data_IF_082021758320
#
_entry.id   IF_082021758320
#
_cell.length_a   1.000
_cell.length_b   1.000
_cell.length_c   1.000
_cell.angle_alpha   90.00
_cell.angle_beta   90.00
_cell.angle_gamma   90.00
#
_symmetry.space_group_name_H-M   'P 1'
#
loop_
_entity.id
_entity.type
_entity.pdbx_description
1 polymer ?
#
# COMPACT_ATOMS: atom_id res chain seq x y z
N UNK A 1 -5.02 12.28 -7.88
CA UNK A 1 -4.35 11.83 -6.89
C UNK A 1 -4.16 10.33 -7.61
N UNK A 2 -4.92 9.37 -7.89
CA UNK A 2 -4.36 8.34 -8.50
C UNK A 2 -3.29 7.95 -9.30
N UNK A 3 -3.31 9.32 -10.35
CA UNK A 3 -2.00 9.15 -11.44
C UNK A 3 -0.88 9.59 -10.70
N UNK A 4 -0.97 10.44 -9.24
CA UNK A 4 0.53 10.79 -8.62
C UNK A 4 0.92 9.09 -8.05
N UNK A 5 -0.40 8.35 -7.17
CA UNK A 5 0.27 7.61 -6.31
C UNK A 5 0.78 6.14 -7.18
N UNK A 6 0.46 6.18 -8.64
CA UNK A 6 1.00 5.35 -9.70
C UNK A 6 2.32 5.46 -9.89
N UNK A 7 2.72 7.03 -10.50
CA UNK A 7 4.10 7.45 -10.61
C UNK A 7 4.78 7.38 -9.30
N UNK A 8 4.55 7.10 -8.24
CA UNK A 8 4.51 7.08 -6.55
C UNK A 8 5.61 5.23 -6.80
N UNK A 9 4.75 4.99 -7.11
CA UNK A 9 4.43 2.99 -7.01
C UNK A 9 5.48 2.34 -7.97
N UNK A 10 5.11 3.20 -9.42
CA UNK A 10 6.46 2.46 -10.64
C UNK A 10 8.12 2.59 -10.10
N UNK A 11 7.87 3.69 -9.44
CA UNK A 11 9.66 3.94 -8.84
C UNK A 11 9.23 3.66 -8.09
N UNK A 12 8.76 3.08 -7.20
CA UNK A 12 9.44 2.01 -5.62
C UNK A 12 9.41 0.91 -5.83
N UNK A 13 8.36 0.67 -6.37
CA UNK A 13 8.85 -1.12 -6.85
C UNK A 13 8.87 -1.21 -8.51
N UNK A 14 9.51 -0.98 -9.03
CA UNK A 14 10.06 -1.13 -10.30
C UNK A 14 9.32 -1.73 -11.08
N UNK A 15 8.03 -0.72 -11.83
CA UNK A 15 7.05 -1.72 -12.24
C UNK A 15 6.36 -0.43 -13.28
N UNK A 16 5.21 -1.60 -14.55
CA UNK A 16 4.78 -0.19 -14.76
C UNK A 16 3.28 -0.40 -14.76
N UNK A 17 2.46 0.37 -14.50
CA UNK A 17 1.30 0.96 -14.32
C UNK A 17 0.58 1.32 -15.12
N UNK A 18 0.80 1.58 -16.52
CA UNK A 18 0.41 1.94 -17.10
C UNK A 18 -1.39 2.12 -17.73
N UNK A 19 -1.45 0.04 -18.16
CA UNK A 19 -2.52 -0.28 -17.29
C UNK A 19 -3.50 0.07 -17.21
N UNK A 20 -3.61 0.25 -15.86
CA UNK A 20 -4.45 0.59 -14.74
C UNK A 20 -4.60 2.28 -14.78
N UNK A 21 -4.00 2.65 -15.26
CA UNK A 21 -3.97 4.33 -15.40
C UNK A 21 -5.25 4.35 -16.87
N UNK A 22 -4.76 3.80 -18.04
CA UNK A 22 -5.41 4.05 -19.11
C UNK A 22 -7.16 3.90 -18.83
N UNK A 23 -7.03 2.90 -18.00
CA UNK A 23 -8.45 2.11 -17.46
C UNK A 23 -9.48 2.84 -16.23
N UNK A 24 -8.34 4.02 -16.10
CA UNK A 24 -9.46 4.63 -14.51
C UNK A 24 -9.38 3.72 -13.34
N UNK A 25 -9.14 2.78 -13.33
CA UNK A 25 -8.93 1.89 -11.99
C UNK A 25 -8.59 2.73 -11.09
N UNK A 26 -8.81 2.44 -9.53
CA UNK A 26 -8.66 3.12 -8.40
C UNK A 26 -7.64 1.70 -7.80
N UNK A 27 -7.75 0.44 -8.23
CA UNK A 27 -7.22 -0.69 -7.85
C UNK A 27 -6.18 -1.16 -9.14
N UNK A 28 -4.78 -1.82 -8.46
CA UNK A 28 -3.92 -1.92 -9.20
C UNK A 28 -3.42 -4.11 -8.69
N UNK A 29 -3.05 -4.50 -9.53
CA UNK A 29 -2.25 -5.52 -9.52
C UNK A 29 -0.32 -5.56 -10.17
N UNK A 30 0.73 -5.90 -8.62
CA UNK A 30 1.82 -5.35 -9.23
C UNK A 30 2.72 -6.78 -9.21
N UNK A 31 2.89 -7.70 -10.11
CA UNK A 31 3.81 -9.05 -10.35
C UNK A 31 5.21 -8.86 -10.12
N UNK A 32 5.62 -9.40 -8.51
CA UNK A 32 7.20 -9.10 -8.36
C UNK A 32 7.53 -10.32 -8.31
N UNK A 33 8.45 -11.30 -8.20
CA UNK A 33 9.14 -12.73 -8.22
C UNK A 33 9.44 -12.55 -6.55
N UNK A 34 9.11 -11.89 -5.69
CA UNK A 34 8.74 -12.65 -4.82
C UNK A 34 7.80 -11.95 -3.85
N UNK A 35 6.69 -11.64 -4.97
CA UNK A 35 5.28 -11.07 -4.26
C UNK A 35 4.12 -10.75 -4.97
N UNK A 36 3.45 -10.83 -5.25
CA UNK A 36 2.42 -9.99 -5.99
C UNK A 36 1.58 -9.26 -5.37
N UNK A 37 1.58 -7.78 -5.58
CA UNK A 37 0.81 -6.92 -5.09
C UNK A 37 -0.42 -6.60 -5.36
N UNK A 38 -1.85 -7.02 -4.35
CA UNK A 38 -2.90 -6.29 -4.94
C UNK A 38 -3.23 -5.08 -3.92
N UNK A 39 -3.72 -4.36 -4.35
CA UNK A 39 -4.07 -2.71 -4.08
C UNK A 39 -5.22 -2.12 -4.73
N UNK A 40 -5.46 -0.59 -3.76
CA UNK A 40 -6.48 -0.07 -3.58
C UNK A 40 -5.96 1.28 -3.67
N UNK A 41 -6.42 2.60 -4.16
CA UNK A 41 -6.38 3.47 -3.31
C UNK A 41 -7.42 4.35 -3.40
N UNK A 42 -7.60 5.06 -1.88
CA UNK A 42 -8.51 5.74 -1.77
C UNK A 42 -8.32 6.98 -1.53
N UNK A 43 -9.36 8.46 -1.55
CA UNK A 43 -9.58 8.99 -0.53
C UNK A 43 -10.45 9.42 -0.18
N UNK A 44 -10.32 9.15 1.49
CA UNK A 44 -11.55 9.57 1.94
C UNK A 44 -11.60 11.43 2.81
N UNK A 45 -12.42 11.43 3.54
CA UNK A 45 -12.79 12.50 4.40
C UNK A 45 -12.95 11.95 5.79
N UNK A 46 -13.35 10.94 5.88
CA UNK A 46 -13.36 10.32 7.22
C UNK A 46 -11.78 9.58 7.65
N UNK A 47 -11.72 8.99 8.79
CA UNK A 47 -10.75 8.14 9.41
C UNK A 47 -10.93 6.54 8.12
N UNK A 48 -9.45 5.94 8.26
CA UNK A 48 -10.06 4.93 7.93
C UNK A 48 -10.74 3.80 8.28
N UNK A 49 -11.81 3.22 7.61
CA UNK A 49 -12.81 2.41 8.12
C UNK A 49 -12.64 0.68 8.03
N UNK A 50 -13.61 0.15 8.70
CA UNK A 50 -13.77 -1.13 8.50
C UNK A 50 -14.14 -1.62 7.02
N UNK A 51 -14.96 -0.70 6.31
CA UNK A 51 -15.44 -0.69 5.23
C UNK A 51 -14.51 -1.23 4.09
N UNK A 52 -13.50 -0.27 4.31
CA UNK A 52 -12.27 -0.15 2.98
C UNK A 52 -10.69 -1.38 3.41
N UNK A 53 -10.79 -1.88 4.47
CA UNK A 53 -10.06 -3.22 4.66
C UNK A 53 -10.96 -4.17 4.42
N UNK A 54 -12.23 -4.45 4.20
CA UNK A 54 -12.76 -5.27 3.90
C UNK A 54 -13.02 -5.65 2.40
N UNK A 55 -13.04 -4.39 2.09
CA UNK A 55 -13.40 -4.51 0.27
C UNK A 55 -12.15 -4.55 -0.31
N UNK A 56 -10.99 -4.19 0.23
CA UNK A 56 -9.41 -4.65 -0.55
C UNK A 56 -9.72 -6.59 0.28
N UNK A 57 -9.79 -7.18 0.77
CA UNK A 57 -9.69 -8.11 1.14
C UNK A 57 -10.92 -9.13 0.53
N UNK A 58 -12.13 -8.85 -0.12
CA UNK A 58 -12.61 -9.52 -0.94
C UNK A 58 -11.96 -9.23 -2.67
N UNK A 59 -11.24 -8.29 -2.94
CA UNK A 59 -10.91 -8.15 -3.60
C UNK A 59 -9.34 -9.63 -4.01
N UNK A 60 -8.69 -9.63 -2.84
CA UNK A 60 -7.78 -10.43 -2.44
C UNK A 60 -8.08 -11.97 -2.77
N UNK A 61 -9.30 -12.08 -2.17
CA UNK A 61 -10.29 -13.39 -2.35
C UNK A 61 -9.98 -13.69 -3.62
N UNK A 62 -11.15 -12.99 -4.31
CA UNK A 62 -11.54 -13.00 -5.37
C UNK A 62 -10.06 -13.28 -6.78
N UNK A 63 -9.14 -12.77 -6.33
CA UNK A 63 -7.66 -13.34 -7.24
C UNK A 63 -7.05 -14.48 -6.65
N UNK A 64 -7.26 -15.14 -5.63
CA UNK A 64 -7.01 -16.19 -4.96
C UNK A 64 -7.60 -17.34 -5.62
N UNK A 65 -8.66 -17.00 -5.59
CA UNK A 65 -9.56 -17.88 -6.40
C UNK A 65 -9.63 -18.06 -7.50
N UNK A 66 -9.35 -17.72 -8.38
CA UNK A 66 -9.20 -17.15 -9.55
C UNK A 66 -7.55 -18.40 -10.24
N UNK A 67 -6.39 -17.50 -9.13
CA UNK A 67 -5.45 -18.51 -8.76
C UNK A 67 -5.37 -20.11 -9.04
N UNK A 68 -6.01 -20.26 -7.77
CA UNK A 68 -7.05 -21.93 -7.75
C UNK A 68 -7.43 -22.42 -8.83
N UNK A 69 -8.30 -21.52 -9.65
CA UNK A 69 -9.11 -22.39 -10.36
C UNK A 69 -8.06 -22.57 -12.01
N UNK A 70 -6.75 -21.63 -12.08
CA UNK A 70 -5.73 -21.91 -12.82
C UNK A 70 -4.91 -22.66 -12.54
N UNK A 71 -4.74 -23.34 -11.07
CA UNK A 71 -3.66 -24.38 -10.78
C UNK A 71 -2.62 -23.49 -10.27
N UNK A 72 -2.14 -22.69 -10.32
CA UNK A 72 -1.42 -21.26 -10.13
C UNK A 72 -1.42 -21.04 -8.59
N UNK A 73 -0.12 -21.07 -8.08
CA UNK A 73 0.69 -20.70 -6.69
C UNK A 73 1.45 -19.43 -6.96
N UNK A 74 1.22 -18.59 -6.05
CA UNK A 74 1.45 -17.01 -5.89
C UNK A 74 1.58 -16.62 -4.48
N UNK A 75 2.45 -15.85 -3.79
CA UNK A 75 2.45 -14.99 -2.98
C UNK A 75 1.75 -13.79 -3.10
N UNK A 76 0.75 -13.64 -2.17
CA UNK A 76 -0.14 -12.39 -2.97
C UNK A 76 -0.13 -11.54 -1.57
N UNK A 77 -0.02 -10.16 -1.98
CA UNK A 77 -0.05 -9.28 -0.16
C UNK A 77 -0.60 -8.13 -0.67
N UNK A 78 -1.87 -7.45 0.06
CA UNK A 78 -3.00 -6.43 0.15
C UNK A 78 -2.35 -5.53 0.52
N UNK A 79 -2.30 -4.34 0.00
CA UNK A 79 -1.88 -3.15 0.03
C UNK A 79 -2.85 -2.14 -0.19
N UNK A 80 -3.49 -1.25 1.10
CA UNK A 80 -4.53 -0.71 0.87
C UNK A 80 -3.91 1.34 0.90
N UNK A 81 -4.06 1.79 0.27
CA UNK A 81 -3.16 2.97 0.02
C UNK A 81 -4.34 4.34 0.26
N UNK A 82 -4.55 5.06 1.23
CA UNK A 82 -5.11 5.97 1.50
C UNK A 82 -5.22 6.54 1.98
N UNK A 83 -5.36 8.03 1.64
CA UNK A 83 -5.33 9.81 2.02
C UNK A 83 -6.96 9.41 2.65
N UNK A 84 -6.77 9.35 4.42
CA UNK A 84 -7.51 9.45 5.31
C UNK A 84 -7.97 11.11 5.48
N UNK A 85 -8.95 11.57 5.65
CA UNK A 85 -9.32 13.36 6.23
C UNK A 85 -8.95 13.80 5.23
N UNK A 86 -8.88 14.10 4.08
CA UNK A 86 -8.04 14.55 2.98
C UNK A 86 -8.59 15.86 3.20
N UNK A 87 -9.68 16.54 3.56
CA UNK A 87 -10.02 18.14 3.33
C UNK A 87 -9.61 18.38 4.70
N UNK A 88 -8.70 17.83 5.49
CA UNK A 88 -7.79 18.41 7.00
C UNK A 88 -6.55 18.76 6.42
N UNK A 89 -5.62 19.70 6.94
CA UNK A 89 -4.04 19.46 7.46
C UNK A 89 -3.17 18.12 8.10
N UNK A 90 -2.30 17.73 7.37
CA UNK A 90 -1.82 16.94 8.46
C UNK A 90 -1.62 16.86 9.71
N UNK A 91 -1.52 17.77 10.57
CA UNK A 91 -1.23 18.20 11.77
C UNK A 91 -2.87 17.72 12.66
N UNK A 92 -3.82 17.56 11.88
CA UNK A 92 -4.91 17.83 12.07
C UNK A 92 -6.03 16.39 12.25
N UNK A 93 -4.48 15.74 11.66
CA UNK A 93 -5.62 14.38 11.46
C UNK A 93 -5.48 13.17 12.56
N UNK A 94 -6.33 12.69 12.86
CA UNK A 94 -6.47 11.75 13.52
C UNK A 94 -5.30 10.51 13.07
N UNK A 95 -4.98 9.45 14.24
CA UNK A 95 -4.32 8.76 13.61
C UNK A 95 -5.80 7.28 13.66
N UNK A 96 -4.92 6.01 12.55
CA UNK A 96 -5.96 4.90 12.06
C UNK A 96 -6.36 4.51 13.66
N UNK A 97 -7.56 4.37 13.68
CA UNK A 97 -7.70 3.34 14.80
C UNK A 97 -7.40 1.89 15.11
N UNK A 98 -6.99 1.72 16.25
CA UNK A 98 -6.22 0.71 16.66
C UNK A 98 -7.28 -0.35 16.17
N UNK A 99 -8.39 -0.87 16.42
CA UNK A 99 -8.91 -1.50 15.61
C UNK A 99 -9.00 -2.04 14.25
N UNK A 100 -9.07 -0.80 13.78
CA UNK A 100 -8.66 -1.01 12.23
C UNK A 100 -7.35 -1.25 11.77
N UNK A 101 -6.51 -1.09 12.45
CA UNK A 101 -4.73 -1.88 12.48
C UNK A 101 -4.77 -3.53 12.84
N UNK A 102 -5.54 -3.61 14.09
CA UNK A 102 -6.06 -4.78 14.43
C UNK A 102 -6.05 -5.99 13.12
N UNK A 103 -7.49 -5.34 12.41
CA UNK A 103 -8.36 -5.97 11.67
C UNK A 103 -7.30 -6.05 10.05
N UNK A 104 -6.34 -5.41 9.97
CA UNK A 104 -5.20 -4.90 8.71
C UNK A 104 -4.75 -6.10 8.59
N UNK A 105 -3.65 -6.16 10.24
CA UNK A 105 -2.99 -7.13 10.53
C UNK A 105 -3.92 -8.43 10.57
N UNK A 106 -4.66 -9.23 10.24
CA UNK A 106 -5.38 -10.01 11.07
C UNK A 106 -5.30 -10.95 9.41
N UNK A 107 -5.57 -9.60 8.24
CA UNK A 107 -5.92 -9.91 6.91
C UNK A 107 -5.02 -9.91 6.37
N UNK A 108 -3.54 -9.82 6.91
CA UNK A 108 -2.45 -9.72 6.52
C UNK A 108 -2.28 -8.12 5.37
N UNK A 109 -3.18 -7.55 5.53
CA UNK A 109 -3.17 -6.73 4.93
C UNK A 109 -2.13 -4.99 5.35
N UNK A 110 -1.45 -4.09 4.53
CA UNK A 110 -0.81 -2.85 4.70
C UNK A 110 -1.83 -1.65 4.35
N UNK A 111 -1.94 -1.53 5.11
CA UNK A 111 -2.48 0.38 5.14
C UNK A 111 -1.35 1.28 4.72
N UNK A 112 -0.87 1.90 3.78
CA UNK A 112 0.03 2.75 3.55
C UNK A 112 -0.64 4.30 3.38
N UNK A 113 -0.92 5.52 4.01
CA UNK A 113 -1.48 6.62 4.10
C UNK A 113 -0.53 7.71 3.17
N UNK A 114 -0.91 8.47 2.06
CA UNK A 114 -0.52 8.67 1.32
C UNK A 114 0.78 9.47 1.81
N UNK A 115 0.46 10.19 2.79
CA UNK A 115 1.71 10.98 3.06
C UNK A 115 2.85 10.41 3.64
N UNK A 116 2.83 9.11 4.46
CA UNK A 116 3.90 8.27 4.51
C UNK A 116 4.38 7.60 3.21
N UNK A 117 3.83 7.25 2.33
CA UNK A 117 4.29 7.10 0.65
C UNK A 117 4.79 7.78 0.52
N UNK A 118 4.72 9.77 -0.03
CA UNK A 118 5.44 10.26 0.29
C UNK A 118 6.83 10.88 0.65
N UNK A 119 6.58 10.26 1.92
CA UNK A 119 8.15 10.21 2.33
C UNK A 119 8.83 9.24 2.02
N UNK A 120 8.57 8.11 1.89
CA UNK A 120 9.20 6.99 1.60
C UNK A 120 9.90 7.36 0.43
N UNK A 121 8.50 8.08 -0.90
CA UNK A 121 9.10 8.60 -1.96
C UNK A 121 10.45 9.40 -2.26
N UNK A 122 9.99 10.30 -1.22
CA UNK A 122 11.58 11.17 -0.95
C UNK A 122 12.93 10.14 -0.48
N UNK A 123 12.58 10.05 0.24
CA UNK A 123 13.96 9.05 0.72
C UNK A 123 14.43 8.05 -0.64
N UNK A 124 13.71 7.12 -1.37
CA UNK A 124 13.76 6.85 -2.21
C UNK A 124 14.30 7.73 -3.62
N UNK A 125 14.52 9.17 -3.61
CA UNK A 125 14.62 10.11 -4.64
C UNK A 125 16.08 10.47 -3.61
N UNK A 126 16.43 10.79 -2.62
CA UNK A 126 17.49 10.67 -2.04
C UNK A 126 18.51 9.59 -1.90
N UNK A 127 18.39 8.49 -2.54
CA UNK A 127 19.01 7.50 -2.28
C UNK A 127 18.83 6.61 -1.23
N UNK A 128 18.51 6.98 0.17
CA UNK A 128 18.31 5.94 1.14
C UNK A 128 17.88 4.97 1.06
N UNK A 129 16.60 4.49 -0.08
CA UNK A 129 16.28 3.65 -0.40
C UNK A 129 16.43 3.13 -1.61
N UNK A 130 16.27 2.08 -1.87
CA UNK A 130 16.17 1.11 -3.22
C UNK A 130 15.29 0.43 -3.45
N UNK A 131 14.42 0.47 -4.42
CA UNK A 131 13.29 -0.59 -4.95
C UNK A 131 13.40 -2.00 -4.47
N UNK A 132 14.18 -2.70 -4.11
CA UNK A 132 14.15 -4.13 -3.83
C UNK A 132 13.69 -3.91 -2.22
N UNK A 133 14.89 -2.57 -1.27
CA UNK A 133 14.03 -2.76 -0.14
C UNK A 133 12.57 -2.27 -0.18
N UNK A 134 12.25 -0.97 -0.84
CA UNK A 134 10.67 -0.86 -0.83
C UNK A 134 9.98 -2.33 -1.14
N UNK A 135 10.20 -2.94 -1.86
CA UNK A 135 9.93 -4.47 -2.50
C UNK A 135 9.50 -5.12 -0.68
N UNK A 136 10.56 -5.57 -0.47
CA UNK A 136 10.87 -6.09 0.75
C UNK A 136 10.09 -5.46 2.17
N UNK A 137 9.96 -4.18 2.71
CA UNK A 137 9.01 -3.60 3.33
C UNK A 137 7.19 -3.81 3.03
N UNK A 138 7.14 -4.00 1.50
CA UNK A 138 5.61 -4.01 1.33
C UNK A 138 5.45 -5.32 1.58
N UNK A 139 6.46 -6.36 1.07
CA UNK A 139 5.88 -7.68 1.79
C UNK A 139 5.98 -8.11 2.61
N UNK A 140 6.91 -7.80 4.08
CA UNK A 140 7.02 -8.25 5.36
C UNK A 140 5.86 -7.48 6.09
N UNK A 141 5.47 -5.91 6.26
CA UNK A 141 4.40 -5.23 6.78
C UNK A 141 3.86 -5.50 7.04
N UNK A 142 2.62 -5.61 7.68
CA UNK A 142 0.92 -5.48 8.06
C UNK A 142 0.38 -4.10 8.89
N UNK A 143 -0.34 -3.86 8.97
CA UNK A 143 -0.89 -3.30 9.97
C UNK A 143 -0.53 -1.83 9.11
N UNK A 144 -0.42 -0.48 9.77
CA UNK A 144 -0.11 0.57 9.48
C UNK A 144 1.37 0.56 9.08
N UNK A 145 1.57 1.09 8.03
CA UNK A 145 3.34 1.40 7.32
C UNK A 145 3.45 2.43 7.90
N UNK A 146 4.36 3.06 9.00
CA UNK A 146 5.31 3.73 9.64
C UNK A 146 6.47 3.99 9.22
N UNK A 147 6.84 5.43 9.58
CA UNK A 147 8.26 6.16 8.99
C UNK A 147 9.47 5.34 9.62
N UNK A 148 9.09 4.74 10.74
CA UNK A 148 10.47 4.00 11.35
C UNK A 148 10.49 2.33 10.64
N UNK A 149 9.26 1.98 10.02
CA UNK A 149 9.51 1.00 8.85
C UNK A 149 10.76 0.62 7.87
N UNK A 150 10.80 2.25 7.77
CA UNK A 150 11.95 2.66 6.24
C UNK A 150 12.56 3.18 6.48
N UNK A 151 12.57 4.55 7.79
CA UNK A 151 13.76 5.22 7.88
C UNK A 151 14.42 5.03 8.92
N UNK A 152 16.00 4.70 8.85
CA UNK A 152 16.63 4.09 9.31
C UNK A 152 17.58 5.71 9.98
N UNK A 153 17.34 6.63 9.88
CA UNK A 153 17.94 7.63 9.99
C UNK A 153 18.60 8.17 11.29
N UNK A 154 17.49 7.24 12.08
CA UNK A 154 17.13 6.94 13.91
C UNK A 154 18.00 5.90 14.71
N UNK A 155 18.30 5.01 13.54
CA UNK A 155 19.38 4.09 13.91
C UNK A 155 20.71 4.07 14.34
N UNK A 156 21.37 5.60 13.99
CA UNK A 156 22.77 6.02 14.40
C UNK A 156 23.19 6.98 15.05
N UNK A 157 21.88 7.10 15.73
CA UNK A 157 22.71 7.90 16.97
C UNK A 157 22.37 7.09 18.68
#
# INVERSE_FOLDING_TARGET
MVSVVFEILEKLLDCDLSEFVDKKKEDFLIKKSSCTFIGEIKGVTSNVKHEHISQIELHYRGYLDRLDYEGISESVKQLLIINPFRSKPLDQREPVHKEQITLAERNGCLIIETHTLMRMYENYCLGLLTAQRCEEIFAKCTGVLKKSDFDDSQSQG
#
